data_IF_497707821791
#
_entry.id   IF_497707821791
#
_cell.length_a   1.000
_cell.length_b   1.000
_cell.length_c   1.000
_cell.angle_alpha   90.00
_cell.angle_beta   90.00
_cell.angle_gamma   90.00
#
_symmetry.space_group_name_H-M   'P 1'
#
loop_
_entity.id
_entity.type
_entity.pdbx_description
1 polymer ?
2 non-polymer ?
3 water ?
#
# COMPACT_ATOMS: atom_id res chain seq x y z
N UNK A 1 8.12 14.26 10.95
CA UNK A 1 7.12 14.93 10.14
C UNK A 1 7.66 16.20 9.47
N UNK A 2 8.76 16.77 10.01
CA UNK A 2 9.41 17.99 9.50
C UNK A 2 10.00 17.76 8.09
N UNK A 3 9.17 18.02 7.06
CA UNK A 3 9.52 17.89 5.63
C UNK A 3 8.97 19.05 4.82
N UNK A 4 9.82 19.64 3.94
CA UNK A 4 9.45 20.76 3.08
C UNK A 4 8.59 20.29 1.89
N UNK A 5 7.91 21.25 1.22
CA UNK A 5 7.03 21.01 0.07
C UNK A 5 7.77 20.47 -1.15
N UNK A 6 7.13 19.54 -1.85
CA UNK A 6 7.66 18.92 -3.06
C UNK A 6 7.37 17.44 -3.22
N UNK A 7 7.90 16.87 -4.31
CA UNK A 7 7.75 15.45 -4.67
C UNK A 7 8.98 14.68 -4.21
N UNK A 8 8.75 13.61 -3.43
CA UNK A 8 9.82 12.76 -2.88
C UNK A 8 9.44 11.29 -2.99
N UNK A 9 10.42 10.45 -3.32
CA UNK A 9 10.22 9.01 -3.43
C UNK A 9 10.53 8.37 -2.07
N UNK A 10 9.49 7.78 -1.42
CA UNK A 10 9.61 7.12 -0.12
C UNK A 10 9.66 5.58 -0.22
N UNK A 11 10.76 4.92 0.24
CA UNK A 11 10.82 3.46 0.17
C UNK A 11 10.00 2.80 1.27
N UNK A 12 9.64 1.52 1.06
CA UNK A 12 8.83 0.73 1.98
C UNK A 12 9.10 -0.77 1.86
N UNK A 13 8.76 -1.50 2.93
CA UNK A 13 8.86 -2.94 3.03
C UNK A 13 7.52 -3.43 3.61
N UNK A 14 7.04 -4.57 3.16
CA UNK A 14 5.84 -5.18 3.72
C UNK A 14 6.33 -6.29 4.64
N UNK A 15 6.03 -6.17 5.93
CA UNK A 15 6.41 -7.17 6.92
C UNK A 15 5.18 -7.97 7.31
N UNK A 16 5.38 -9.20 7.79
CA UNK A 16 4.33 -10.11 8.26
C UNK A 16 3.60 -9.43 9.44
N UNK A 17 2.30 -9.73 9.61
CA UNK A 17 1.41 -9.14 10.63
C UNK A 17 1.93 -9.15 12.07
N UNK A 18 2.54 -10.29 12.49
CA UNK A 18 3.07 -10.44 13.85
C UNK A 18 4.53 -10.96 13.88
N UNK A 19 5.26 -10.73 12.77
CA UNK A 19 6.67 -11.13 12.60
C UNK A 19 7.45 -10.01 11.92
N UNK A 20 8.67 -9.71 12.40
CA UNK A 20 9.50 -8.66 11.81
C UNK A 20 10.26 -9.13 10.57
N UNK A 21 9.59 -9.97 9.75
CA UNK A 21 10.11 -10.55 8.52
C UNK A 21 9.26 -10.12 7.34
N UNK A 22 9.85 -10.12 6.14
CA UNK A 22 9.18 -9.72 4.89
C UNK A 22 7.96 -10.58 4.59
N UNK A 23 6.87 -9.91 4.19
CA UNK A 23 5.59 -10.50 3.83
C UNK A 23 5.58 -10.75 2.32
N UNK A 24 5.02 -11.90 1.91
CA UNK A 24 4.88 -12.33 0.50
C UNK A 24 4.04 -11.34 -0.32
N UNK A 25 3.19 -10.56 0.38
CA UNK A 25 2.30 -9.54 -0.18
C UNK A 25 3.08 -8.34 -0.74
N UNK A 26 4.38 -8.20 -0.39
CA UNK A 26 5.24 -7.10 -0.83
C UNK A 26 5.35 -7.00 -2.35
N UNK A 27 5.29 -8.16 -3.03
CA UNK A 27 5.41 -8.26 -4.48
C UNK A 27 4.20 -7.73 -5.26
N UNK A 28 3.10 -7.40 -4.56
CA UNK A 28 1.92 -6.82 -5.20
C UNK A 28 1.99 -5.30 -5.30
N UNK A 29 2.98 -4.68 -4.61
CA UNK A 29 3.15 -3.23 -4.60
C UNK A 29 4.50 -2.78 -5.13
N UNK A 30 4.50 -1.77 -6.03
CA UNK A 30 5.73 -1.24 -6.62
C UNK A 30 6.48 -0.35 -5.67
N UNK A 31 7.78 -0.60 -5.53
CA UNK A 31 8.67 0.17 -4.69
C UNK A 31 9.46 1.11 -5.59
N UNK A 32 9.69 2.40 -5.22
CA UNK A 32 9.24 3.07 -4.00
C UNK A 32 7.86 3.70 -4.16
N UNK A 33 7.32 4.19 -3.03
CA UNK A 33 6.04 4.89 -3.00
C UNK A 33 6.29 6.37 -3.23
N UNK A 34 5.33 7.05 -3.85
CA UNK A 34 5.44 8.48 -4.10
C UNK A 34 4.89 9.27 -2.93
N UNK A 35 5.57 10.37 -2.56
CA UNK A 35 5.15 11.20 -1.44
C UNK A 35 4.99 12.67 -1.82
N UNK A 36 3.75 13.18 -1.70
CA UNK A 36 3.43 14.57 -1.97
C UNK A 36 3.29 15.29 -0.62
N UNK A 37 4.15 16.29 -0.37
CA UNK A 37 4.15 17.06 0.87
C UNK A 37 3.43 18.39 0.58
N UNK A 38 2.09 18.35 0.59
CA UNK A 38 1.21 19.48 0.28
C UNK A 38 0.30 19.78 1.48
N UNK A 39 0.26 21.08 1.87
CA UNK A 39 -0.53 21.65 2.97
C UNK A 39 -0.49 20.84 4.29
N UNK A 40 0.71 20.36 4.63
CA UNK A 40 0.96 19.56 5.83
C UNK A 40 0.14 18.28 5.90
N UNK A 41 0.02 17.57 4.75
CA UNK A 41 -0.74 16.32 4.62
C UNK A 41 0.17 15.28 3.97
N UNK A 42 0.49 14.20 4.72
CA UNK A 42 1.36 13.12 4.26
C UNK A 42 0.60 12.15 3.34
N UNK A 43 0.59 12.41 2.01
CA UNK A 43 -0.09 11.55 1.05
C UNK A 43 0.87 10.60 0.37
N UNK A 44 0.61 9.28 0.50
CA UNK A 44 1.40 8.19 -0.07
C UNK A 44 0.65 7.58 -1.27
N UNK A 45 1.34 7.49 -2.43
CA UNK A 45 0.80 6.87 -3.63
C UNK A 45 1.67 5.69 -4.05
N UNK A 46 1.03 4.57 -4.41
CA UNK A 46 1.74 3.36 -4.86
C UNK A 46 1.01 2.56 -5.90
N UNK A 47 1.79 1.99 -6.82
CA UNK A 47 1.30 1.15 -7.89
C UNK A 47 1.06 -0.27 -7.36
N UNK A 48 -0.19 -0.73 -7.48
CA UNK A 48 -0.66 -2.08 -7.16
C UNK A 48 -0.38 -2.75 -8.52
N UNK A 49 0.68 -3.57 -8.59
CA UNK A 49 1.14 -4.19 -9.85
C UNK A 49 0.32 -5.37 -10.40
N UNK A 50 -0.82 -5.71 -9.75
CA UNK A 50 -1.72 -6.78 -10.17
C UNK A 50 -3.15 -6.40 -9.79
N UNK A 51 -3.81 -5.68 -10.69
CA UNK A 51 -5.17 -5.16 -10.56
C UNK A 51 -6.23 -6.26 -10.41
N UNK A 52 -6.12 -7.34 -11.22
CA UNK A 52 -7.04 -8.48 -11.22
C UNK A 52 -7.00 -9.29 -9.91
N UNK A 53 -5.78 -9.60 -9.40
CA UNK A 53 -5.57 -10.39 -8.18
C UNK A 53 -5.94 -9.61 -6.93
N UNK A 54 -5.29 -8.47 -6.69
CA UNK A 54 -5.54 -7.62 -5.52
C UNK A 54 -6.88 -6.94 -5.73
N UNK A 55 -7.92 -7.38 -4.98
CA UNK A 55 -9.31 -6.89 -5.09
C UNK A 55 -9.65 -5.76 -4.16
N UNK A 56 -9.06 -5.77 -2.95
CA UNK A 56 -9.26 -4.73 -1.95
C UNK A 56 -8.01 -4.55 -1.07
N UNK A 57 -7.81 -3.32 -0.59
CA UNK A 57 -6.73 -2.92 0.30
C UNK A 57 -7.21 -1.79 1.20
N UNK A 58 -6.95 -1.95 2.51
CA UNK A 58 -7.31 -1.00 3.55
C UNK A 58 -6.07 -0.63 4.38
N UNK A 59 -5.86 0.67 4.67
CA UNK A 59 -4.74 1.19 5.49
C UNK A 59 -5.29 1.98 6.69
N UNK A 60 -4.69 1.80 7.88
CA UNK A 60 -5.07 2.43 9.15
C UNK A 60 -5.02 3.95 9.08
N UNK A 61 -6.16 4.60 9.40
CA UNK A 61 -6.31 6.04 9.45
C UNK A 61 -7.20 6.39 10.64
N UNK A 62 -6.67 7.23 11.56
CA UNK A 62 -7.30 7.68 12.81
C UNK A 62 -7.72 6.52 13.74
N UNK A 63 -6.92 5.45 13.74
CA UNK A 63 -7.13 4.28 14.58
C UNK A 63 -7.85 3.09 13.96
N UNK A 64 -8.47 3.28 12.78
CA UNK A 64 -9.24 2.22 12.10
C UNK A 64 -8.84 2.05 10.63
N UNK A 65 -9.05 0.83 10.07
CA UNK A 65 -8.72 0.49 8.67
C UNK A 65 -9.80 0.99 7.70
N UNK A 66 -9.38 1.78 6.70
CA UNK A 66 -10.26 2.36 5.67
C UNK A 66 -9.75 2.05 4.26
N UNK A 67 -10.68 1.72 3.33
CA UNK A 67 -10.40 1.39 1.94
C UNK A 67 -9.71 2.55 1.21
N UNK A 68 -8.60 2.22 0.56
CA UNK A 68 -7.73 3.12 -0.22
C UNK A 68 -8.45 3.67 -1.47
N UNK A 69 -8.09 4.91 -1.89
CA UNK A 69 -8.64 5.59 -3.06
C UNK A 69 -7.81 5.36 -4.32
N UNK A 70 -8.48 5.23 -5.49
CA UNK A 70 -7.84 4.95 -6.78
C UNK A 70 -7.55 6.24 -7.57
N UNK A 71 -6.25 6.57 -7.73
CA UNK A 71 -5.75 7.74 -8.48
C UNK A 71 -6.14 7.60 -9.97
N UNK A 72 -5.73 6.48 -10.58
CA UNK A 72 -5.99 6.08 -11.96
C UNK A 72 -5.75 4.57 -12.07
N UNK A 73 -6.57 3.89 -12.86
CA UNK A 73 -6.50 2.43 -13.07
C UNK A 73 -6.11 2.13 -14.51
N UNK A 74 -5.24 1.11 -14.72
CA UNK A 74 -4.83 0.67 -16.05
C UNK A 74 -5.17 -0.81 -16.20
N UNK A 75 -6.32 -1.07 -16.84
CA UNK A 75 -6.87 -2.41 -17.09
C UNK A 75 -6.12 -3.16 -18.19
N UNK A 76 -5.44 -2.43 -19.09
CA UNK A 76 -4.66 -3.01 -20.18
C UNK A 76 -3.33 -3.57 -19.67
N UNK A 77 -2.66 -2.82 -18.77
CA UNK A 77 -1.37 -3.17 -18.16
C UNK A 77 -1.52 -3.92 -16.82
N UNK A 78 -2.76 -4.15 -16.35
CA UNK A 78 -3.13 -4.85 -15.11
C UNK A 78 -2.57 -4.17 -13.85
N UNK A 79 -2.57 -2.83 -13.84
CA UNK A 79 -2.07 -2.01 -12.73
C UNK A 79 -3.10 -0.93 -12.33
N UNK A 80 -2.82 -0.23 -11.21
CA UNK A 80 -3.60 0.88 -10.68
C UNK A 80 -2.74 1.65 -9.67
N UNK A 81 -3.00 2.97 -9.56
CA UNK A 81 -2.33 3.86 -8.62
C UNK A 81 -3.31 4.15 -7.48
N UNK A 82 -2.88 3.86 -6.24
CA UNK A 82 -3.69 4.03 -5.02
C UNK A 82 -3.14 5.14 -4.11
N UNK A 83 -4.02 5.83 -3.38
CA UNK A 83 -3.65 6.94 -2.50
C UNK A 83 -4.20 6.77 -1.08
N UNK A 84 -3.33 7.00 -0.08
CA UNK A 84 -3.66 6.89 1.34
C UNK A 84 -2.77 7.76 2.24
N UNK A 85 -3.36 8.26 3.33
CA UNK A 85 -2.70 9.11 4.33
C UNK A 85 -2.14 8.25 5.45
N UNK A 86 -0.97 8.64 5.96
CA UNK A 86 -0.26 7.95 7.03
C UNK A 86 -0.14 8.91 8.20
N UNK A 87 -0.52 8.44 9.42
CA UNK A 87 -0.45 9.24 10.65
C UNK A 87 1.02 9.51 11.05
N UNK A 88 1.88 8.47 11.05
CA UNK A 88 3.30 8.57 11.37
C UNK A 88 4.14 7.62 10.52
N UNK A 89 5.16 8.16 9.84
CA UNK A 89 6.07 7.39 8.98
C UNK A 89 7.17 6.64 9.79
N UNK A 90 6.98 6.53 11.12
CA UNK A 90 7.89 5.87 12.06
C UNK A 90 7.24 4.63 12.72
N UNK A 91 5.91 4.47 12.60
CA UNK A 91 5.17 3.33 13.15
C UNK A 91 4.81 2.32 12.05
N UNK A 92 4.86 0.99 12.31
CA UNK A 92 4.50 0.03 11.25
C UNK A 92 3.02 0.12 10.90
N UNK A 93 2.72 0.63 9.67
CA UNK A 93 1.35 0.84 9.19
C UNK A 93 0.65 -0.47 8.86
N UNK A 94 -0.28 -0.89 9.73
CA UNK A 94 -1.08 -2.11 9.57
C UNK A 94 -2.02 -1.96 8.36
N UNK A 95 -2.04 -3.00 7.50
CA UNK A 95 -2.85 -3.04 6.28
C UNK A 95 -3.42 -4.43 6.03
N UNK A 96 -4.65 -4.47 5.49
CA UNK A 96 -5.34 -5.73 5.17
C UNK A 96 -5.66 -5.77 3.68
N UNK A 97 -5.23 -6.85 3.02
CA UNK A 97 -5.39 -7.05 1.60
C UNK A 97 -6.31 -8.25 1.27
N UNK A 98 -7.21 -8.07 0.28
CA UNK A 98 -8.10 -9.10 -0.22
C UNK A 98 -7.63 -9.47 -1.63
N UNK A 99 -7.35 -10.76 -1.87
CA UNK A 99 -6.83 -11.24 -3.15
C UNK A 99 -7.59 -12.41 -3.77
N UNK A 100 -7.47 -12.58 -5.10
CA UNK A 100 -8.11 -13.66 -5.86
C UNK A 100 -7.12 -14.42 -6.77
N UNK A 101 -7.01 -15.76 -6.57
CA UNK A 101 -6.13 -16.63 -7.37
C UNK A 101 -6.61 -16.76 -8.82
N UNK A 102 -5.69 -16.74 -9.82
CA UNK A 102 -6.12 -16.82 -11.23
C UNK A 102 -6.47 -18.23 -11.73
N UNK A 103 -6.52 -19.22 -10.82
CA UNK A 103 -6.86 -20.61 -11.10
C UNK A 103 -8.29 -20.76 -11.65
N UNK A 104 -8.52 -21.79 -12.49
CA UNK A 104 -9.84 -22.08 -13.06
C UNK A 104 -10.54 -23.12 -12.19
N UNK A 105 -10.93 -22.70 -10.99
CA UNK A 105 -11.59 -23.54 -10.00
C UNK A 105 -12.56 -22.81 -9.09
N UNK A 106 -13.37 -23.59 -8.33
CA UNK A 106 -14.38 -23.12 -7.38
C UNK A 106 -13.80 -22.24 -6.26
N UNK A 107 -12.69 -22.69 -5.61
CA UNK A 107 -12.00 -21.96 -4.54
C UNK A 107 -10.84 -21.15 -5.16
N UNK A 108 -10.75 -19.85 -4.83
CA UNK A 108 -9.72 -18.95 -5.35
C UNK A 108 -9.45 -17.72 -4.48
N UNK A 109 -10.45 -17.34 -3.64
CA UNK A 109 -10.36 -16.18 -2.76
C UNK A 109 -9.33 -16.35 -1.63
N UNK A 110 -8.84 -15.21 -1.12
CA UNK A 110 -7.87 -15.14 -0.04
C UNK A 110 -7.72 -13.74 0.52
N UNK A 111 -7.23 -13.64 1.75
CA UNK A 111 -7.02 -12.35 2.44
C UNK A 111 -5.91 -12.45 3.48
N UNK A 112 -5.08 -11.39 3.60
CA UNK A 112 -3.97 -11.36 4.56
C UNK A 112 -3.77 -10.01 5.21
N UNK A 113 -3.20 -10.03 6.42
CA UNK A 113 -2.83 -8.86 7.20
C UNK A 113 -1.32 -8.72 7.14
N UNK A 114 -0.83 -7.49 6.95
CA UNK A 114 0.59 -7.15 6.86
C UNK A 114 0.84 -5.72 7.33
N UNK A 115 2.12 -5.36 7.53
CA UNK A 115 2.52 -4.03 7.97
C UNK A 115 3.46 -3.37 6.95
N UNK A 116 3.17 -2.09 6.62
CA UNK A 116 4.02 -1.27 5.76
C UNK A 116 5.06 -0.57 6.66
N UNK A 117 6.37 -0.80 6.41
CA UNK A 117 7.43 -0.15 7.18
C UNK A 117 8.17 0.81 6.26
N UNK A 118 7.90 2.12 6.43
CA UNK A 118 8.45 3.22 5.64
C UNK A 118 9.82 3.67 6.09
N UNK A 119 10.73 3.89 5.13
CA UNK A 119 12.09 4.40 5.38
C UNK A 119 12.04 5.97 5.39
N UNK A 120 12.99 6.65 4.71
CA UNK A 120 13.03 8.13 4.66
C UNK A 120 12.76 8.68 3.26
N UNK A 121 12.05 9.82 3.18
CA UNK A 121 11.70 10.50 1.92
C UNK A 121 12.93 11.02 1.16
N UNK A 122 12.92 10.89 -0.18
CA UNK A 122 13.99 11.31 -1.08
C UNK A 122 13.43 12.03 -2.31
#
# INVERSE_FOLDING_TARGET
STLSDGIYTIPFVAKKANDDSNSSMQNYFNNPAWLKVKNGKKMVAMTVNDNKTVTALKTTLAGTLQDVKVVSEDKDANTRIVEFEVEDLNQPLAAHVNYEAPFNGSVYKGQADFRYVFDTAK
#
